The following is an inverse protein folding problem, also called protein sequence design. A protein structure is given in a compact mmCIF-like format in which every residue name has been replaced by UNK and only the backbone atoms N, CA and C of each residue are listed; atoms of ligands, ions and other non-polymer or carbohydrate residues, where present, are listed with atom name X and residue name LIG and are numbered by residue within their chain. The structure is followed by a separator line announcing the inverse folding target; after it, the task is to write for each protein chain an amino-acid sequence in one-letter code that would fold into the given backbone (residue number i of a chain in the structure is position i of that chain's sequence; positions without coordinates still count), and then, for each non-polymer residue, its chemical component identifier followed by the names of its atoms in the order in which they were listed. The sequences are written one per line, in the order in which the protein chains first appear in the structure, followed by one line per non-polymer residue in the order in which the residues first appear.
data_IF_077930997344
#
_entry.id   IF_077930997344
#
_cell.length_a   1.000
_cell.length_b   1.000
_cell.length_c   1.000
_cell.angle_alpha   90.00
_cell.angle_beta   90.00
_cell.angle_gamma   90.00
#
_symmetry.space_group_name_H-M   'P 1'
#
loop_
_entity.id
_entity.type
_entity.pdbx_description
1 polymer ?
#
# COMPACT_ATOMS: atom_id res chain seq x y z
N UNK A 1 -12.97 13.16 -6.72
CA UNK A 1 -13.17 12.07 -5.85
C UNK A 1 -12.05 12.76 -4.77
N UNK A 2 -12.58 12.42 -3.29
CA UNK A 2 -12.04 12.67 -2.30
C UNK A 2 -11.86 11.62 -1.58
N UNK A 3 -11.19 11.41 -0.98
CA UNK A 3 -10.66 9.92 0.00
C UNK A 3 -10.96 10.01 1.50
N UNK A 4 -11.05 8.95 1.68
CA UNK A 4 -10.89 9.52 3.46
C UNK A 4 -9.61 9.41 4.51
N UNK A 5 -8.58 8.52 3.42
CA UNK A 5 -7.19 9.05 4.02
C UNK A 5 -6.20 8.18 3.08
N UNK A 6 -5.05 8.77 2.82
CA UNK A 6 -4.25 8.58 1.52
C UNK A 6 -3.94 6.56 1.88
N UNK A 7 -3.80 6.00 2.76
CA UNK A 7 -4.34 4.27 2.35
C UNK A 7 -5.41 3.87 1.44
N UNK A 8 -6.47 4.63 1.53
CA UNK A 8 -7.91 4.05 0.63
C UNK A 8 -7.88 4.75 -0.89
N UNK A 9 -6.57 5.86 -0.94
CA UNK A 9 -6.32 6.36 -2.02
C UNK A 9 -5.38 5.34 -2.80
N UNK A 10 -4.34 4.68 -2.34
CA UNK A 10 -3.55 4.10 -2.54
C UNK A 10 -3.85 2.86 -3.23
N UNK A 11 -4.98 2.18 -2.03
CA UNK A 11 -5.45 0.96 -2.51
C UNK A 11 -6.11 1.09 -3.91
N UNK A 12 -7.09 2.06 -3.22
CA UNK A 12 -7.68 2.35 -5.10
C UNK A 12 -6.88 2.05 -6.21
N UNK A 13 -5.60 3.01 -5.98
CA UNK A 13 -5.26 3.68 -7.42
C UNK A 13 -4.50 2.40 -7.58
N UNK A 14 -3.62 1.84 -7.06
CA UNK A 14 -3.43 0.17 -7.51
C UNK A 14 -4.66 -0.67 -7.79
N UNK A 15 -5.51 -0.84 -7.32
CA UNK A 15 -6.75 -1.44 -7.68
C UNK A 15 -7.11 -0.92 -8.75
N UNK A 16 -7.55 -0.13 -8.99
CA UNK A 16 -7.85 1.19 -10.44
C UNK A 16 -6.42 0.43 -11.92
N UNK A 17 -5.63 0.95 -11.23
CA UNK A 17 -4.14 0.64 -12.53
C UNK A 17 -4.24 -1.07 -12.74
N UNK A 18 -4.36 -2.23 -11.44
CA UNK A 18 -4.34 -4.10 -12.12
C UNK A 18 -5.58 -4.22 -12.90
N UNK A 19 -6.64 -3.58 -12.59
CA UNK A 19 -7.63 -4.00 -13.51
C UNK A 19 -7.70 -3.34 -15.14
N UNK A 20 -7.34 -4.50 -16.32
CA UNK A 20 -7.39 -3.92 -17.57
C UNK A 20 -8.22 -3.14 -18.08
N UNK A 21 -8.12 -1.91 -18.46
CA UNK A 21 -9.37 -0.92 -19.41
C UNK A 21 -9.65 -1.95 -20.94
N UNK A 22 -9.59 -3.37 -20.63
CA UNK A 22 -10.76 -3.71 -21.56
C UNK A 22 -11.67 -2.91 -22.21
N UNK A 23 -12.07 -2.62 -23.54
CA UNK A 23 -12.83 -2.10 -24.24
C UNK A 23 -15.03 -2.32 -24.11
N UNK A 24 -14.89 -2.11 -22.40
CA UNK A 24 -16.28 -2.15 -22.29
C UNK A 24 -17.29 -1.22 -23.12
N UNK A 25 -16.71 -0.44 -24.02
CA UNK A 25 -17.44 0.58 -24.69
C UNK A 25 -18.96 -0.42 -25.50
N UNK A 26 -18.81 -1.66 -25.70
CA UNK A 26 -20.11 -2.44 -26.16
C UNK A 26 -20.78 -3.19 -25.16
N UNK A 27 -19.62 -3.40 -23.75
CA UNK A 27 -21.12 -4.49 -22.66
C UNK A 27 -21.76 -3.11 -22.00
N UNK A 28 -21.21 -2.02 -21.68
CA UNK A 28 -21.78 -1.28 -20.53
C UNK A 28 -22.88 -0.38 -21.20
N UNK A 29 -23.05 -0.26 -22.50
CA UNK A 29 -24.20 0.47 -23.34
C UNK A 29 -25.69 -1.11 -23.19
N UNK A 30 -25.34 -2.29 -23.11
CA UNK A 30 -26.28 -2.74 -22.87
C UNK A 30 -27.06 -3.37 -21.38
N UNK A 31 -25.62 -3.05 -20.47
CA UNK A 31 -26.08 -3.12 -18.89
C UNK A 31 -26.78 -1.83 -18.21
N UNK A 32 -26.81 -0.76 -18.97
CA UNK A 32 -27.14 0.43 -18.68
C UNK A 32 -29.04 0.41 -18.18
N UNK A 33 -29.55 -0.56 -19.29
CA UNK A 33 -30.83 -0.79 -19.65
C UNK A 33 -31.63 -1.78 -18.49
N UNK A 34 -30.61 -2.59 -17.70
CA UNK A 34 -30.78 -3.34 -16.62
C UNK A 34 -30.29 -3.61 -15.58
N UNK A 35 -31.04 -2.74 -14.61
CA UNK A 35 -30.71 -3.04 -12.88
C UNK A 35 -29.84 -2.35 -12.36
N UNK A 36 -29.99 -1.36 -11.74
CA UNK A 36 -29.70 -1.15 -10.12
C UNK A 36 -29.04 -1.89 -8.86
N UNK A 37 -28.39 -0.74 -8.37
CA UNK A 37 -27.75 -1.37 -7.05
C UNK A 37 -26.47 -1.89 -6.93
N UNK A 38 -25.52 -1.32 -6.44
CA UNK A 38 -24.46 -1.86 -6.13
C UNK A 38 -22.89 -1.36 -6.20
N UNK A 39 -22.49 -0.27 -6.84
CA UNK A 39 -20.95 -0.44 -7.21
C UNK A 39 -20.76 1.34 -6.45
N UNK A 40 -20.31 1.58 -5.29
CA UNK A 40 -19.62 2.65 -4.80
C UNK A 40 -18.74 3.90 -6.25
N UNK A 41 -18.70 3.44 -7.31
CA UNK A 41 -18.46 4.02 -8.36
C UNK A 41 -18.97 5.20 -8.28
N UNK A 42 -18.39 6.53 -7.77
CA UNK A 42 -18.92 7.93 -7.89
C UNK A 42 -19.73 7.83 -9.97
N UNK A 43 -21.42 8.25 -9.55
CA UNK A 43 -21.87 8.23 -10.83
C UNK A 43 -21.46 9.57 -11.31
N UNK A 44 -20.28 9.12 -12.65
CA UNK A 44 -19.85 9.90 -13.63
C UNK A 44 -18.65 10.50 -14.29
N UNK A 45 -17.54 9.38 -13.33
CA UNK A 45 -16.73 8.95 -13.86
C UNK A 45 -16.41 8.06 -14.93
N UNK A 46 -15.84 7.81 -15.96
CA UNK A 46 -15.51 7.07 -17.43
C UNK A 46 -14.20 5.93 -17.00
N UNK A 47 -13.91 4.84 -17.29
CA UNK A 47 -13.18 4.19 -16.98
C UNK A 47 -11.58 4.56 -17.48
N UNK A 48 -11.84 5.67 -18.37
CA UNK A 48 -10.67 6.78 -18.46
C UNK A 48 -10.48 7.30 -17.34
N UNK A 49 -11.52 7.88 -17.03
CA UNK A 49 -10.97 9.28 -15.99
C UNK A 49 -10.74 8.44 -14.72
N UNK A 50 -11.07 7.17 -14.50
CA UNK A 50 -10.41 6.56 -13.41
C UNK A 50 -9.27 6.01 -13.43
N UNK A 51 -8.95 5.61 -14.26
CA UNK A 51 -7.27 5.45 -14.99
C UNK A 51 -6.27 6.32 -15.00
N UNK A 52 -6.84 7.63 -15.47
CA UNK A 52 -6.34 9.04 -15.43
C UNK A 52 -6.25 9.82 -13.87
N UNK A 53 -6.99 9.42 -13.15
CA UNK A 53 -7.28 9.89 -11.97
C UNK A 53 -6.23 8.93 -10.93
N UNK A 54 -5.88 7.74 -11.21
CA UNK A 54 -4.97 6.46 -10.65
C UNK A 54 -3.49 6.82 -10.50
N UNK A 55 -3.84 7.24 -11.69
CA UNK A 55 -2.27 7.85 -12.48
C UNK A 55 -1.38 8.94 -11.74
N UNK A 56 -2.65 9.86 -11.61
CA UNK A 56 -2.26 11.30 -11.19
C UNK A 56 -1.79 10.92 -9.34
N UNK A 57 -2.33 10.07 -8.71
CA UNK A 57 -2.46 9.34 -7.44
C UNK A 57 -0.96 8.85 -7.36
N UNK A 58 -0.46 8.04 -8.30
CA UNK A 58 0.79 7.02 -8.33
C UNK A 58 1.70 7.81 -8.65
N UNK A 59 1.81 9.44 -9.73
CA UNK A 59 2.74 10.55 -10.30
C UNK A 59 3.15 11.18 -8.77
N UNK A 60 1.70 11.52 -7.90
CA UNK A 60 2.32 12.19 -6.89
C UNK A 60 3.03 11.69 -5.95
N UNK A 61 2.50 10.14 -5.47
CA UNK A 61 3.46 9.54 -4.47
C UNK A 61 5.00 9.39 -5.36
N UNK A 62 5.42 8.91 -6.91
CA UNK A 62 6.22 8.92 -7.00
C UNK A 62 7.38 10.45 -6.56
N UNK A 63 6.43 11.59 -6.40
CA UNK A 63 7.30 12.82 -6.55
C UNK A 63 7.79 13.25 -5.14
N UNK A 64 6.72 12.46 -3.87
CA UNK A 64 7.11 13.23 -2.90
C UNK A 64 7.16 12.44 -1.95
N UNK A 65 7.47 10.49 -2.38
CA UNK A 65 7.92 9.80 -1.47
C UNK A 65 9.62 9.75 -2.25
N UNK A 66 10.18 9.40 -0.59
CA UNK A 66 11.95 8.76 -0.94
C UNK A 66 11.89 7.35 -1.89
N UNK A 67 13.00 7.10 -2.48
CA UNK A 67 12.95 5.67 -3.40
C UNK A 67 12.66 4.39 -2.47
N UNK A 68 12.98 4.42 -1.14
CA UNK A 68 12.45 3.57 -0.11
C UNK A 68 11.15 3.33 0.56
N UNK A 69 10.78 4.69 0.43
CA UNK A 69 9.18 4.57 0.61
C UNK A 69 7.86 4.14 -0.77
N UNK A 70 8.45 4.82 -1.31
CA UNK A 70 8.20 4.17 -3.13
C UNK A 70 8.30 2.67 -3.37
N UNK A 71 9.66 2.52 -2.57
CA UNK A 71 9.46 0.05 -2.93
C UNK A 71 8.81 -0.34 -2.00
N UNK A 72 8.63 0.76 -0.45
CA UNK A 72 7.61 -0.54 0.22
C UNK A 72 6.10 0.03 -0.27
N UNK A 73 5.46 1.06 -0.91
CA UNK A 73 3.93 1.10 -1.07
C UNK A 73 4.02 0.26 -2.12
N UNK A 74 5.08 0.17 -3.49
CA UNK A 74 4.43 -0.76 -4.63
C UNK A 74 4.61 -2.47 -4.29
N UNK A 75 5.41 -2.40 -2.93
CA UNK A 75 5.27 -4.09 -2.54
C UNK A 75 3.96 -4.24 -1.84
N UNK A 76 3.70 -3.33 -0.99
CA UNK A 76 2.52 -3.43 -0.12
C UNK A 76 0.72 -3.27 -0.86
N UNK A 77 1.19 -2.66 -1.68
CA UNK A 77 -0.03 -2.42 -2.71
C UNK A 77 -0.55 -2.78 -3.64
N UNK A 78 0.81 -2.71 -4.58
CA UNK A 78 0.97 -3.05 -5.96
C UNK A 78 1.28 -4.27 -5.96
N UNK A 79 1.50 -4.92 -4.99
CA UNK A 79 2.50 -6.55 -4.85
C UNK A 79 3.66 -6.71 -6.06
N UNK A 80 4.40 -5.73 -6.20
CA UNK A 80 5.67 -5.09 -7.05
C UNK A 80 6.38 -6.17 -6.85
N UNK A 81 7.28 -7.15 -7.47
CA UNK A 81 8.66 -7.75 -7.08
C UNK A 81 9.40 -6.98 -6.96
N UNK A 82 9.64 -6.03 -7.86
CA UNK A 82 10.71 -4.67 -7.96
C UNK A 82 11.18 -3.84 -6.88
N UNK A 83 10.12 -3.67 -5.61
CA UNK A 83 10.47 -3.37 -4.07
C UNK A 83 11.02 -3.85 -3.00
N UNK A 84 11.19 -5.22 -3.08
CA UNK A 84 11.27 -6.24 -2.82
C UNK A 84 12.81 -6.14 -1.96
N UNK A 85 13.32 -6.29 -3.26
CA UNK A 85 15.40 -5.84 -3.25
C UNK A 85 16.16 -4.85 -2.21
N UNK A 86 15.26 -3.59 -2.49
CA UNK A 86 15.97 -2.47 -1.99
C UNK A 86 15.16 -2.49 -0.02
N UNK A 87 14.16 -2.87 -0.34
CA UNK A 87 13.56 -3.15 1.11
C UNK A 87 14.32 -3.91 2.03
N UNK A 88 14.81 -5.30 1.74
CA UNK A 88 15.16 -6.33 1.86
C UNK A 88 17.01 -5.92 1.87
N UNK A 89 17.68 -5.08 1.64
CA UNK A 89 18.81 -4.51 1.69
C UNK A 89 18.85 -3.81 3.00
N UNK A 90 17.59 -2.82 3.03
CA UNK A 90 17.39 -1.82 4.15
C UNK A 90 17.49 -2.44 5.38
N UNK A 91 16.03 -3.92 5.45
CA UNK A 91 15.93 -4.26 6.55
C UNK A 91 17.24 -4.69 7.14
N UNK A 92 17.93 -5.66 5.82
CA UNK A 92 19.45 -6.50 6.81
C UNK A 92 20.44 -5.85 6.89
N UNK A 93 20.40 -4.38 6.52
CA UNK A 93 21.65 -3.29 7.13
C UNK A 93 21.00 -3.45 8.77
N UNK A 94 20.26 -3.23 8.75
CA UNK A 94 20.26 -2.78 10.34
C UNK A 94 20.00 -4.55 11.42
N UNK A 95 20.41 -5.33 10.45
CA UNK A 95 20.52 -6.57 11.07
C UNK A 95 22.26 -6.50 11.22
N UNK A 96 23.04 -6.49 12.33
CA UNK A 96 24.43 -6.63 12.37
C UNK A 96 24.96 -7.61 11.22
N UNK A 97 26.58 -7.43 11.34
CA UNK A 97 27.25 -8.20 10.11
C UNK A 97 27.02 -10.09 10.18
N UNK A 98 26.61 -10.58 9.50
CA UNK A 98 26.32 -11.78 9.26
C UNK A 98 25.03 -11.78 8.79
N UNK A 99 25.56 -12.01 7.15
CA UNK A 99 24.36 -12.11 5.58
C UNK A 99 23.92 -13.67 5.42
N UNK A 100 23.18 -14.24 6.80
CA UNK A 100 22.50 -15.53 6.31
C UNK A 100 20.86 -15.19 6.44
N UNK A 101 20.38 -13.88 6.66
CA UNK A 101 19.38 -14.38 6.78
C UNK A 101 18.52 -13.17 5.42
N UNK A 102 18.95 -12.96 4.30
CA UNK A 102 18.19 -12.50 3.17
C UNK A 102 16.81 -12.88 3.09
N UNK A 103 16.94 -13.97 2.45
CA UNK A 103 16.31 -14.86 2.46
C UNK A 103 14.67 -14.91 3.20
N UNK A 104 15.35 -15.09 4.71
CA UNK A 104 14.52 -15.24 5.77
C UNK A 104 13.61 -14.07 5.89
N UNK A 105 14.32 -12.28 5.67
CA UNK A 105 13.83 -11.11 5.82
C UNK A 105 12.58 -10.82 4.72
N UNK A 106 13.20 -11.56 3.29
CA UNK A 106 12.35 -11.59 2.47
C UNK A 106 10.77 -12.12 2.46
N UNK A 107 11.26 -13.15 2.89
CA UNK A 107 9.88 -14.10 3.28
C UNK A 107 9.08 -13.58 4.74
N UNK A 108 9.58 -12.56 5.75
CA UNK A 108 8.96 -12.16 6.65
C UNK A 108 8.49 -11.11 5.73
N UNK A 109 8.99 -10.22 4.85
CA UNK A 109 8.48 -9.02 4.55
C UNK A 109 7.09 -9.59 3.52
N UNK A 110 7.42 -10.41 2.61
CA UNK A 110 6.61 -11.05 1.77
C UNK A 110 5.01 -11.27 2.73
N UNK A 111 5.24 -11.92 3.97
CA UNK A 111 4.44 -12.36 5.45
C UNK A 111 3.29 -11.35 5.63
N UNK A 112 4.47 -9.93 5.78
CA UNK A 112 3.50 -8.83 6.28
C UNK A 112 2.84 -8.16 5.01
N UNK A 113 3.00 -8.10 3.68
CA UNK A 113 2.48 -7.77 3.26
C UNK A 113 1.16 -8.64 2.83
N UNK A 114 0.68 -10.07 3.25
CA UNK A 114 -0.14 -10.53 3.04
C UNK A 114 -0.29 -12.08 2.42
N UNK A 115 1.09 -11.90 2.02
CA UNK A 115 1.27 -13.56 1.43
C UNK A 115 0.89 -14.65 3.00
N UNK A 116 0.48 -15.65 2.24
CA UNK A 116 0.50 -16.79 3.79
C UNK A 116 1.92 -17.30 3.83
N UNK A 117 2.63 -17.01 4.67
CA UNK A 117 3.90 -17.57 4.71
C UNK A 117 3.37 -18.04 6.63
N UNK A 118 3.97 -19.37 6.83
CA UNK A 118 4.18 -19.69 8.50
C UNK A 118 5.11 -19.48 8.53
N UNK A 119 5.01 -19.70 10.56
CA UNK A 119 6.36 -19.38 11.21
C UNK A 119 7.16 -20.24 10.81
N UNK A 120 6.84 -21.45 11.00
CA UNK A 120 7.89 -22.70 10.39
C UNK A 120 8.63 -22.94 9.14
N UNK A 121 8.22 -21.89 8.19
CA UNK A 121 8.86 -21.95 6.79
C UNK A 121 9.78 -19.73 6.58
N UNK A 122 9.66 -19.44 7.95
CA UNK A 122 10.69 -18.17 8.06
C UNK A 122 11.68 -18.72 9.21
N UNK A 123 11.58 -19.83 9.92
CA UNK A 123 12.76 -20.64 10.63
C UNK A 123 13.37 -21.42 10.10
N UNK A 124 13.02 -21.88 8.91
CA UNK A 124 13.31 -22.83 7.90
C UNK A 124 14.63 -21.82 7.34
N UNK A 125 13.75 -20.70 6.43
CA UNK A 125 14.73 -19.55 6.30
C UNK A 125 15.37 -18.70 6.99
N UNK A 126 15.43 -18.75 8.20
CA UNK A 126 16.50 -18.22 8.93
C UNK A 126 17.45 -19.12 9.95
N UNK A 127 17.34 -20.43 9.26
CA UNK A 127 18.38 -21.16 10.35
C UNK A 127 18.43 -21.22 11.41
N UNK A 128 17.44 -20.92 12.50
CA UNK A 128 17.81 -20.95 13.28
C UNK A 128 16.19 -20.99 14.39
N UNK A 129 16.50 -20.93 15.76
CA UNK A 129 15.62 -21.38 16.62
C UNK A 129 14.14 -20.51 16.55
N UNK A 130 12.83 -20.95 17.20
CA UNK A 130 11.78 -20.79 17.07
C UNK A 130 11.29 -19.10 17.54
N UNK A 131 12.49 -19.31 18.52
CA UNK A 131 12.17 -17.60 19.50
C UNK A 131 13.35 -16.32 18.78
N UNK A 132 14.00 -17.18 18.57
CA UNK A 132 15.02 -15.94 17.24
C UNK A 132 14.08 -15.72 16.28
N UNK A 133 13.61 -16.50 15.51
CA UNK A 133 12.63 -16.60 14.64
C UNK A 133 11.25 -15.63 14.65
N UNK A 134 10.58 -15.45 15.79
CA UNK A 134 9.84 -14.77 16.30
C UNK A 134 10.60 -13.12 16.34
N UNK A 135 11.60 -13.15 17.17
CA UNK A 135 12.36 -12.02 17.89
C UNK A 135 12.94 -11.60 15.99
N UNK A 136 13.65 -11.95 15.60
CA UNK A 136 13.29 -11.50 13.97
C UNK A 136 12.29 -10.93 12.83
N UNK A 137 11.40 -11.33 13.12
CA UNK A 137 10.19 -11.40 12.27
C UNK A 137 9.34 -9.84 13.38
N UNK A 138 9.35 -10.16 14.76
CA UNK A 138 8.87 -8.72 14.75
C UNK A 138 9.67 -7.62 14.78
N UNK A 139 10.65 -7.23 14.51
CA UNK A 139 11.93 -6.81 14.25
C UNK A 139 11.74 -6.24 13.10
N UNK A 140 11.33 -6.87 12.26
CA UNK A 140 11.09 -6.46 10.79
C UNK A 140 9.85 -5.63 10.48
N UNK A 141 9.03 -6.77 11.39
CA UNK A 141 7.10 -5.91 11.17
C UNK A 141 7.81 -4.23 12.21
N UNK A 142 8.13 -4.16 13.21
CA UNK A 142 8.36 -2.47 13.81
C UNK A 142 9.14 -1.73 12.55
N UNK A 143 10.01 -2.48 11.94
CA UNK A 143 10.59 -1.38 11.07
C UNK A 143 9.55 -1.02 10.16
N UNK A 144 8.50 -2.31 9.29
CA UNK A 144 7.86 -1.76 8.28
C UNK A 144 6.74 -1.00 8.84
N UNK A 145 6.34 -0.95 9.98
CA UNK A 145 5.51 0.11 10.88
C UNK A 145 5.98 1.69 10.68
N UNK A 146 6.84 1.44 11.19
CA UNK A 146 7.58 2.90 10.72
C UNK A 146 7.65 3.70 9.71
N UNK A 147 8.16 2.64 8.80
CA UNK A 147 8.39 3.17 7.08
C UNK A 147 7.22 3.40 6.60
N UNK A 148 5.70 2.62 7.40
CA UNK A 148 4.68 2.82 6.91
C UNK A 148 4.28 3.98 7.35
N UNK A 149 4.10 4.35 8.46
CA UNK A 149 3.82 6.02 9.19
C UNK A 149 4.36 7.13 8.36
N UNK A 150 5.53 6.75 8.50
CA UNK A 150 6.45 7.93 7.19
C UNK A 150 5.85 8.01 6.05
N UNK A 151 5.75 6.86 5.79
CA UNK A 151 5.02 7.44 4.10
C UNK A 151 3.86 7.77 4.34
N UNK A 152 3.07 7.06 4.99
CA UNK A 152 1.36 7.52 4.79
C UNK A 152 1.29 9.57 5.50
N UNK A 153 1.87 9.56 6.54
CA UNK A 153 2.22 11.22 7.21
C UNK A 153 2.26 12.00 5.82
N UNK A 154 3.88 11.80 5.71
CA UNK A 154 4.00 12.35 3.86
C UNK A 154 3.34 12.71 3.16
N UNK A 155 2.31 11.74 2.79
CA UNK A 155 1.19 11.52 1.53
C UNK A 155 0.31 12.26 2.07
N UNK A 156 -0.03 12.19 3.10
CA UNK A 156 -1.25 12.75 4.19
C UNK A 156 -0.95 14.19 4.05
N UNK A 157 -0.13 14.67 4.64
CA UNK A 157 0.27 16.58 3.50
C UNK A 157 -0.07 16.73 2.96
N UNK A 158 0.73 16.07 1.39
CA UNK A 158 0.49 16.45 0.15
C UNK A 158 -0.92 16.26 -0.32
N UNK A 159 -1.30 14.97 0.10
CA UNK A 159 -2.76 14.89 -0.54
C UNK A 159 -3.61 16.40 0.17
N UNK A 160 -3.69 16.26 1.01
CA UNK A 160 -4.19 17.72 2.26
C UNK A 160 -3.92 18.71 1.22
N UNK A 161 -2.95 19.47 1.30
CA UNK A 161 -2.47 20.53 0.09
C UNK A 161 -3.04 20.91 -0.99
N UNK A 162 -3.53 19.38 -1.71
CA UNK A 162 -4.06 19.45 -3.23
C UNK A 162 -5.46 18.80 -2.87
N UNK A 163 -6.39 18.93 -1.70
CA UNK A 163 -7.34 18.89 -1.38
C UNK A 163 -8.31 17.06 -1.80
N UNK A 164 -7.16 16.23 -1.78
CA UNK A 164 -7.07 14.43 -2.37
C UNK A 164 -8.05 14.03 -1.07
N UNK A 165 -7.62 14.53 0.26
CA UNK A 165 -8.29 13.79 1.31
C UNK A 165 -8.79 14.88 2.17
N UNK A 166 -9.99 14.12 2.95
CA UNK A 166 -10.80 15.19 4.09
C UNK A 166 -9.40 15.12 5.23
N UNK A 167 -9.06 16.26 5.87
CA UNK A 167 -8.60 16.20 7.29
C UNK A 167 -10.09 16.19 7.94
N UNK A 168 -10.19 15.18 8.53
CA UNK A 168 -11.21 15.03 9.87
C UNK A 168 -10.61 16.03 10.45
N UNK A 169 -11.67 17.11 10.60
CA UNK A 169 -11.59 18.17 11.21
C UNK A 169 -12.25 18.07 12.63
N UNK A 170 -11.13 18.15 13.45
CA UNK A 170 -10.80 17.89 14.76
C UNK A 170 -12.01 18.09 15.60
N UNK A 171 -12.70 16.58 15.72
CA UNK A 171 -14.20 16.55 16.66
C UNK A 171 -13.94 17.43 17.76
N UNK A 172 -13.68 18.66 17.89
CA UNK A 172 -13.71 19.82 19.62
C UNK A 172 -14.81 20.38 19.50
N UNK A 173 -16.42 20.38 18.95
CA UNK A 173 -17.24 21.13 19.35
C UNK A 173 -17.92 20.40 20.23
N UNK A 174 -16.82 21.24 21.32
CA UNK A 174 -17.13 21.35 23.08
C UNK A 174 -18.84 21.83 23.04
N UNK A 175 -19.99 20.77 23.84
CA UNK A 175 -20.84 20.97 24.44
C UNK A 175 -20.78 21.74 25.34
N UNK A 176 -21.85 23.02 25.51
CA UNK A 176 -22.08 23.72 26.65
C UNK A 176 -22.12 24.89 26.28
N UNK A 177 -23.55 25.80 26.58
CA UNK A 177 -24.13 27.04 26.03
C UNK A 177 -25.20 26.72 26.24
#
# INVERSE_FOLDING_TARGET
MKFGNPEHALKWAFETCSTPIVKISSINAMRAAGTVAGSAGNPGLTVHDRHAQAALILTLCERVLSPLHLAYIRVQFGREAGGIAPLVQYLAAGFGTGLHHRRGIERILRAYCGERVGLREIRRSLACGMLKAVSCRNQVYDRLDVLHAQAMDRLAIEMEDRKLVYRAADGTGNTSG
#
